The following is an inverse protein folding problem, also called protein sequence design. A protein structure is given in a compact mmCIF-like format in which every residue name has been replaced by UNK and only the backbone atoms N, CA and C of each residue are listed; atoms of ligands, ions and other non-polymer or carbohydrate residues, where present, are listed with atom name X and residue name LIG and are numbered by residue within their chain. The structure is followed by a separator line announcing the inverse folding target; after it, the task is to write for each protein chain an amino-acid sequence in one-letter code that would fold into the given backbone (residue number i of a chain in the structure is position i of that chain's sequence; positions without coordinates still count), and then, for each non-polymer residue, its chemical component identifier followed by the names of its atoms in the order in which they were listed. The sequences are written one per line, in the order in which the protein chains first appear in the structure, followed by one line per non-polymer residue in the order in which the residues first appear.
data_IF_170438554756
#
_entry.id   IF_170438554756
#
_cell.length_a   1.000
_cell.length_b   1.000
_cell.length_c   1.000
_cell.angle_alpha   90.00
_cell.angle_beta   90.00
_cell.angle_gamma   90.00
#
_symmetry.space_group_name_H-M   'P 1'
#
loop_
_entity.id
_entity.type
_entity.pdbx_description
1 polymer ?
#
# COMPACT_ATOMS: atom_id res chain seq x y z
N UNK A 1 32.47 16.50 22.12
CA UNK A 1 32.26 18.05 21.83
C UNK A 1 32.40 18.20 20.54
N UNK A 2 33.46 17.71 19.68
CA UNK A 2 33.71 18.36 18.48
C UNK A 2 32.67 17.66 17.60
N UNK A 3 31.98 16.38 17.82
CA UNK A 3 31.21 15.56 16.99
C UNK A 3 29.95 16.04 17.18
N UNK A 4 29.39 16.85 18.20
CA UNK A 4 28.25 17.50 18.16
C UNK A 4 28.16 19.04 17.28
N UNK A 5 29.36 20.15 17.35
CA UNK A 5 29.22 21.45 17.04
C UNK A 5 28.99 20.94 15.64
N UNK A 6 29.47 20.16 15.36
CA UNK A 6 30.08 19.36 13.27
C UNK A 6 28.55 19.47 12.98
N UNK A 7 27.58 18.56 13.72
CA UNK A 7 26.09 18.27 13.35
C UNK A 7 25.25 19.47 13.00
N UNK A 8 25.25 20.03 14.51
CA UNK A 8 24.59 21.84 14.43
C UNK A 8 25.25 22.84 13.23
N UNK A 9 26.17 22.41 13.11
CA UNK A 9 26.20 23.56 11.97
C UNK A 9 26.16 22.73 10.30
N UNK A 10 26.30 21.46 9.86
CA UNK A 10 25.21 20.36 9.11
C UNK A 10 23.40 20.94 9.31
N UNK A 11 23.22 20.87 9.82
CA UNK A 11 21.87 20.73 10.01
C UNK A 11 21.12 22.60 10.07
N UNK A 12 22.26 23.63 10.17
CA UNK A 12 22.16 25.04 9.64
C UNK A 12 22.17 25.43 8.07
N UNK A 13 23.40 24.48 7.68
CA UNK A 13 23.26 24.85 5.99
C UNK A 13 22.35 23.92 5.36
N UNK A 14 22.37 22.44 5.71
CA UNK A 14 21.29 21.24 5.33
C UNK A 14 20.63 20.95 6.24
N UNK A 15 19.29 21.43 6.31
CA UNK A 15 17.83 21.36 7.31
C UNK A 15 17.49 20.27 6.82
N UNK A 16 16.93 20.00 7.81
CA UNK A 16 16.09 17.96 7.58
C UNK A 16 14.55 18.86 7.73
N UNK A 17 14.49 18.78 6.04
CA UNK A 17 12.78 19.01 5.38
C UNK A 17 11.73 17.37 5.96
N UNK A 18 10.55 18.62 6.21
CA UNK A 18 9.51 17.39 6.10
C UNK A 18 8.91 16.94 5.04
N UNK A 19 8.50 15.72 4.86
CA UNK A 19 8.40 15.14 3.38
C UNK A 19 7.23 15.39 3.09
N UNK A 20 6.58 15.91 3.89
CA UNK A 20 5.36 16.62 3.59
C UNK A 20 4.96 18.61 3.04
N UNK A 21 5.17 18.91 4.31
CA UNK A 21 4.85 20.18 3.76
C UNK A 21 6.29 20.97 3.26
N UNK A 22 7.57 20.00 3.06
CA UNK A 22 8.84 21.07 3.31
C UNK A 22 9.45 22.03 4.01
N UNK A 23 8.77 22.11 5.00
CA UNK A 23 9.39 23.19 5.91
C UNK A 23 10.39 22.42 6.99
N UNK A 24 11.22 23.19 7.82
CA UNK A 24 12.06 22.31 8.26
C UNK A 24 11.48 22.07 9.65
N UNK A 25 12.29 20.44 9.93
CA UNK A 25 11.94 20.06 10.85
C UNK A 25 12.04 20.26 12.38
N UNK A 26 11.38 20.63 13.86
CA UNK A 26 11.65 20.44 14.61
C UNK A 26 12.80 19.51 15.52
N UNK A 27 13.44 20.26 16.33
CA UNK A 27 14.11 18.70 17.46
C UNK A 27 13.11 18.14 17.53
N UNK A 28 13.54 16.74 17.25
CA UNK A 28 12.59 15.23 17.68
C UNK A 28 11.34 15.03 16.58
N UNK A 29 11.53 15.66 15.51
CA UNK A 29 11.29 15.64 14.46
C UNK A 29 11.70 14.38 13.22
N UNK A 30 11.70 13.83 12.68
CA UNK A 30 12.36 12.60 11.52
C UNK A 30 12.02 13.16 10.19
N UNK A 31 10.67 12.90 9.65
CA UNK A 31 10.32 12.43 8.43
C UNK A 31 9.10 13.64 8.00
N UNK A 32 8.09 13.63 9.38
CA UNK A 32 6.94 14.05 8.72
C UNK A 32 7.27 15.45 9.74
N UNK A 33 6.52 16.64 10.29
CA UNK A 33 6.46 17.63 11.30
C UNK A 33 5.07 17.03 11.91
N UNK A 34 4.86 17.52 13.09
CA UNK A 34 3.05 17.47 13.86
C UNK A 34 2.88 17.82 12.95
N UNK A 35 2.76 19.20 12.59
CA UNK A 35 1.70 19.97 11.67
C UNK A 35 0.86 19.01 10.56
N UNK A 36 1.79 18.24 9.66
CA UNK A 36 1.33 17.66 8.70
C UNK A 36 1.02 16.40 8.96
N UNK A 37 1.26 15.69 10.32
CA UNK A 37 0.91 14.52 10.87
C UNK A 37 -0.83 14.99 11.50
N UNK A 38 -1.04 16.11 11.95
CA UNK A 38 -2.06 16.36 12.57
C UNK A 38 -3.32 16.70 11.73
N UNK A 39 -2.78 17.02 10.34
CA UNK A 39 -3.58 17.31 9.22
C UNK A 39 -3.63 16.34 8.06
N UNK A 40 -3.10 15.08 8.36
CA UNK A 40 -3.64 14.00 7.50
C UNK A 40 -4.95 13.89 7.83
N UNK A 41 -5.64 13.71 6.03
CA UNK A 41 -7.15 13.42 5.92
C UNK A 41 -6.93 12.00 6.58
N UNK A 42 -7.40 11.17 7.28
CA UNK A 42 -7.83 10.24 8.13
C UNK A 42 -8.77 9.40 7.34
N UNK A 43 -8.97 8.65 7.39
CA UNK A 43 -10.37 7.68 7.10
C UNK A 43 -11.26 7.35 7.98
N UNK A 44 -12.33 7.59 7.88
CA UNK A 44 -13.07 7.20 9.17
C UNK A 44 -13.84 5.83 9.11
N UNK A 45 -13.43 4.95 8.36
CA UNK A 45 -14.26 4.11 7.73
C UNK A 45 -13.59 2.81 8.80
N UNK A 46 -14.85 2.15 10.11
CA UNK A 46 -14.40 1.59 10.90
C UNK A 46 -14.66 0.12 10.64
N UNK A 47 -16.02 0.21 10.07
CA UNK A 47 -16.06 -1.56 9.31
C UNK A 47 -15.77 -1.87 8.07
N UNK A 48 -14.46 -2.88 8.13
CA UNK A 48 -13.62 -3.31 7.45
C UNK A 48 -13.88 -4.48 6.13
N UNK A 49 -14.96 -4.85 6.99
CA UNK A 49 -15.89 -6.31 6.64
C UNK A 49 -16.96 -5.36 5.10
N UNK A 50 -17.26 -4.52 5.73
CA UNK A 50 -18.52 -3.79 4.70
C UNK A 50 -19.18 -2.45 4.70
N UNK A 51 -17.82 -2.25 4.18
CA UNK A 51 -17.34 -0.63 3.52
C UNK A 51 -17.50 -0.61 2.35
N UNK A 52 -17.80 0.60 1.88
CA UNK A 52 -17.42 1.21 0.19
C UNK A 52 -16.01 0.57 -0.56
N UNK A 53 -15.14 0.81 0.49
CA UNK A 53 -13.99 0.48 -0.20
C UNK A 53 -13.70 -1.36 -0.71
N UNK A 54 -14.66 -1.92 0.23
CA UNK A 54 -15.01 -3.24 -0.38
C UNK A 54 -15.52 -3.42 -1.39
N UNK A 55 -16.76 -2.72 -1.15
CA UNK A 55 -17.86 -2.52 -2.62
C UNK A 55 -17.36 -2.11 -3.65
N UNK A 56 -16.17 -1.11 -3.95
CA UNK A 56 -15.36 -0.51 -5.02
C UNK A 56 -14.55 -2.00 -5.12
N UNK A 57 -13.70 -2.52 -5.13
CA UNK A 57 -13.09 -3.92 -5.34
C UNK A 57 -14.14 -5.03 -5.63
N UNK A 58 -15.43 -5.13 -5.85
CA UNK A 58 -16.31 -5.70 -6.15
C UNK A 58 -16.69 -6.96 -5.69
N UNK A 59 -17.27 -7.98 -6.11
CA UNK A 59 -17.19 -9.21 -5.30
C UNK A 59 -16.26 -10.57 -5.13
N UNK A 60 -15.61 -10.24 -4.14
CA UNK A 60 -14.58 -11.82 -4.71
C UNK A 60 -14.79 -12.78 -3.46
N UNK A 61 -15.22 -13.88 -3.11
CA UNK A 61 -15.45 -14.56 -2.47
C UNK A 61 -14.33 -14.80 -1.49
N UNK A 62 -13.11 -15.03 -1.38
CA UNK A 62 -12.06 -14.49 -0.09
C UNK A 62 -11.55 -13.63 0.01
N UNK A 63 -11.96 -12.07 -0.46
CA UNK A 63 -12.01 -11.06 -0.07
C UNK A 63 -12.79 -10.58 1.72
N UNK A 64 -12.23 -10.30 2.80
CA UNK A 64 -12.47 -10.09 3.74
C UNK A 64 -12.70 -9.03 4.41
N UNK A 65 -11.40 -8.21 4.15
CA UNK A 65 -11.42 -7.03 5.04
C UNK A 65 -10.64 -5.72 3.87
N UNK A 66 -11.21 -4.43 3.51
CA UNK A 66 -10.48 -3.50 3.14
C UNK A 66 -10.30 -2.68 4.13
N UNK A 67 -9.06 -1.72 3.85
CA UNK A 67 -9.16 -0.41 4.38
C UNK A 67 -7.95 0.74 3.92
N UNK A 68 -8.36 1.74 4.30
CA UNK A 68 -6.69 2.43 3.56
C UNK A 68 -6.67 4.11 5.01
N UNK A 69 -5.69 4.12 5.28
CA UNK A 69 -5.77 4.99 6.62
C UNK A 69 -6.19 6.43 5.85
N UNK A 70 -5.77 6.88 4.78
CA UNK A 70 -6.02 8.72 4.28
C UNK A 70 -6.87 8.32 2.97
N UNK A 71 -7.85 9.09 2.67
CA UNK A 71 -8.09 9.98 1.92
C UNK A 71 -7.36 10.43 0.60
N UNK A 72 -7.25 10.26 -0.31
CA UNK A 72 -6.13 10.76 -1.85
C UNK A 72 -6.77 11.79 -2.19
N UNK A 73 -6.09 12.92 -1.75
CA UNK A 73 -6.54 13.90 -2.65
C UNK A 73 -5.13 14.53 -3.47
N UNK A 74 -5.06 15.14 -4.85
CA UNK A 74 -3.80 15.67 -5.42
C UNK A 74 -3.50 16.91 -4.69
N UNK A 75 -4.14 17.40 -4.25
CA UNK A 75 -3.83 18.68 -3.34
C UNK A 75 -3.33 18.97 -1.58
N UNK A 76 -3.90 17.22 -1.20
CA UNK A 76 -3.78 17.21 0.17
C UNK A 76 -2.11 16.58 1.13
N UNK A 77 -1.81 16.76 2.32
CA UNK A 77 -0.93 15.74 2.39
C UNK A 77 -0.60 14.50 2.25
N UNK A 78 -1.38 13.56 2.10
CA UNK A 78 -1.18 12.51 1.65
C UNK A 78 -0.83 12.11 0.40
N UNK A 79 -1.33 13.26 -0.49
CA UNK A 79 -0.81 13.08 -1.63
C UNK A 79 0.88 13.60 -1.70
N UNK A 80 0.90 14.49 -1.09
CA UNK A 80 2.77 14.73 -1.19
C UNK A 80 3.05 13.81 -0.81
N UNK A 81 3.02 13.36 0.53
CA UNK A 81 3.75 12.20 1.37
C UNK A 81 3.80 10.64 0.29
N UNK A 82 2.75 10.24 -0.63
CA UNK A 82 3.08 9.46 -1.27
C UNK A 82 3.85 9.82 -2.80
N UNK A 83 3.98 11.07 -3.31
CA UNK A 83 4.84 11.53 -3.93
C UNK A 83 6.37 11.66 -3.68
N UNK A 84 6.19 12.02 -2.25
CA UNK A 84 7.94 11.84 -1.76
C UNK A 84 8.46 10.96 -1.32
N UNK A 85 7.50 9.63 -1.05
CA UNK A 85 8.20 8.31 -1.46
C UNK A 85 8.82 7.73 -2.34
N UNK A 86 7.14 8.04 -4.05
CA UNK A 86 8.00 7.15 -4.87
C UNK A 86 9.16 8.33 -5.51
N UNK A 87 9.25 9.49 -5.88
CA UNK A 87 10.15 10.61 -6.60
C UNK A 87 11.41 11.26 -5.71
N UNK A 88 11.09 10.94 -4.57
CA UNK A 88 12.63 11.23 -3.41
C UNK A 88 13.15 10.60 -2.79
N UNK A 89 13.54 9.66 -3.32
CA UNK A 89 14.31 7.80 -2.49
C UNK A 89 14.55 7.70 -1.33
N UNK A 90 13.38 8.26 -0.74
CA UNK A 90 13.34 8.26 0.99
C UNK A 90 12.88 6.75 1.54
N UNK A 91 12.87 5.79 1.45
CA UNK A 91 12.42 4.49 1.85
C UNK A 91 12.19 4.83 3.63
N UNK A 92 12.89 5.30 4.35
CA UNK A 92 12.78 5.70 5.40
C UNK A 92 11.38 6.34 5.17
N UNK A 93 10.35 6.64 4.69
CA UNK A 93 9.23 7.31 4.56
C UNK A 93 8.46 6.28 4.70
N UNK A 94 8.31 5.42 3.78
CA UNK A 94 7.53 3.92 3.64
C UNK A 94 7.90 3.43 5.25
N UNK A 95 8.24 3.28 5.74
CA UNK A 95 8.57 2.74 7.46
C UNK A 95 7.97 3.47 8.02
N UNK A 96 8.07 4.43 8.16
CA UNK A 96 7.51 5.23 8.71
C UNK A 96 5.47 5.52 8.54
N UNK A 97 5.46 5.28 7.63
CA UNK A 97 3.62 5.15 7.07
C UNK A 97 3.72 3.99 7.55
N UNK A 98 4.03 2.70 7.25
CA UNK A 98 3.52 1.60 7.50
C UNK A 98 3.48 1.57 9.48
N UNK A 99 4.53 2.38 9.98
CA UNK A 99 4.19 2.34 11.77
C UNK A 99 3.09 3.25 12.03
N UNK A 100 2.95 4.17 11.96
CA UNK A 100 2.00 5.24 11.86
C UNK A 100 0.30 4.83 11.50
N UNK A 101 0.48 4.21 10.56
CA UNK A 101 -0.47 3.30 10.11
C UNK A 101 -1.56 1.78 11.25
N UNK A 102 0.02 1.43 11.41
CA UNK A 102 -0.15 0.26 12.31
C UNK A 102 -0.72 0.67 14.02
N UNK A 103 0.14 2.44 14.52
CA UNK A 103 -0.36 2.88 15.50
C UNK A 103 -1.57 3.91 15.07
N UNK A 104 -2.06 3.96 14.25
CA UNK A 104 -3.33 4.57 14.60
C UNK A 104 -4.49 3.31 14.34
N UNK A 105 -4.50 2.08 13.29
CA UNK A 105 -5.51 1.29 13.19
C UNK A 105 -5.41 -0.31 13.95
N UNK A 106 -4.14 -0.68 14.20
CA UNK A 106 -3.86 -1.53 15.19
C UNK A 106 -5.16 -2.24 16.35
N UNK A 107 -5.48 -1.37 16.63
CA UNK A 107 -6.51 -1.72 17.57
C UNK A 107 -8.03 -1.47 17.07
N UNK A 108 -7.95 -1.26 15.59
CA UNK A 108 -9.57 -1.30 14.99
C UNK A 108 -10.01 -2.60 14.55
N UNK A 109 -9.56 -3.20 14.74
CA UNK A 109 -9.74 -5.10 14.29
C UNK A 109 -9.05 -5.35 12.79
N UNK A 110 -8.50 -4.15 12.26
CA UNK A 110 -8.15 -4.49 10.38
C UNK A 110 -7.13 -5.42 10.42
N UNK A 111 -6.53 -5.20 11.12
CA UNK A 111 -5.22 -6.46 11.08
C UNK A 111 -5.07 -7.98 12.08
N UNK A 112 -6.60 -7.86 12.41
CA UNK A 112 -6.69 -9.16 13.62
C UNK A 112 -6.69 -10.09 12.98
N UNK A 113 -5.64 -11.22 12.96
CA UNK A 113 -5.69 -12.79 12.78
C UNK A 113 -5.16 -12.73 11.48
N UNK A 114 -4.50 -11.59 10.87
CA UNK A 114 -3.36 -11.63 9.82
C UNK A 114 -2.02 -12.49 9.83
N UNK A 115 -1.80 -13.29 9.15
CA UNK A 115 -0.79 -14.39 9.27
C UNK A 115 0.34 -13.75 8.24
N UNK A 116 0.37 -13.01 7.50
CA UNK A 116 1.35 -12.26 6.77
C UNK A 116 0.84 -11.35 5.92
N UNK A 117 2.13 -10.07 5.34
CA UNK A 117 1.83 -8.90 4.62
C UNK A 117 1.89 -9.27 3.60
N UNK A 118 1.47 -9.55 2.27
CA UNK A 118 1.89 -8.86 1.12
C UNK A 118 1.76 -7.87 -0.37
N UNK A 119 3.14 -7.40 -0.19
CA UNK A 119 2.93 -6.19 -0.46
C UNK A 119 2.95 -6.41 -2.23
N UNK A 120 2.48 -5.26 -3.07
CA UNK A 120 2.50 -5.27 -4.00
C UNK A 120 3.56 -4.89 -5.19
N UNK A 121 3.81 -5.74 -6.01
CA UNK A 121 5.36 -5.87 -6.50
C UNK A 121 5.21 -5.02 -7.13
N UNK A 122 6.47 -3.89 -7.67
CA UNK A 122 6.56 -3.22 -8.97
C UNK A 122 7.14 -4.12 -10.35
N UNK A 123 6.66 -3.37 -11.25
CA UNK A 123 8.22 -4.11 -12.55
C UNK A 123 9.27 -3.87 -12.45
N UNK A 124 10.32 -4.39 -12.96
CA UNK A 124 11.78 -4.61 -12.71
C UNK A 124 12.07 -3.17 -13.21
N UNK A 125 11.37 -2.50 -14.08
CA UNK A 125 11.73 -1.12 -14.66
C UNK A 125 11.61 -0.23 -13.53
N UNK A 126 10.42 -0.66 -12.65
CA UNK A 126 9.80 0.60 -11.83
C UNK A 126 11.36 0.42 -10.61
N UNK A 127 10.99 -0.88 -9.81
CA UNK A 127 11.85 -1.28 -9.13
C UNK A 127 13.35 -0.39 -9.57
N UNK A 128 14.23 -0.70 -10.66
CA UNK A 128 15.11 0.08 -10.66
C UNK A 128 15.48 1.75 -11.17
N UNK A 129 13.86 2.18 -11.72
CA UNK A 129 13.77 3.85 -11.47
C UNK A 129 13.84 3.89 -10.07
N UNK A 130 13.40 3.37 -9.01
CA UNK A 130 13.17 4.41 -8.38
C UNK A 130 13.51 3.82 -6.78
N UNK A 131 14.71 2.62 -7.05
CA UNK A 131 15.54 1.67 -6.05
C UNK A 131 15.00 1.29 -5.14
N UNK A 132 13.82 0.64 -4.85
CA UNK A 132 12.94 0.17 -3.70
C UNK A 132 10.96 0.14 -4.07
N UNK A 133 10.56 -0.83 -3.51
CA UNK A 133 9.20 -0.97 -3.75
C UNK A 133 8.61 -0.24 -2.42
N UNK A 134 7.53 0.73 -2.46
CA UNK A 134 6.78 1.46 -2.19
C UNK A 134 6.09 1.08 -0.90
N UNK A 135 5.12 -0.04 -1.39
CA UNK A 135 4.40 -1.04 -0.61
C UNK A 135 5.43 -1.69 0.20
N UNK A 136 6.51 -2.43 0.00
CA UNK A 136 7.49 -3.39 1.13
C UNK A 136 7.79 -2.49 1.98
N UNK A 137 7.83 -1.03 1.77
CA UNK A 137 8.48 -0.23 2.77
C UNK A 137 7.62 -0.10 3.80
N UNK A 138 6.05 0.58 3.57
CA UNK A 138 4.89 0.61 3.97
C UNK A 138 5.05 -0.69 4.35
N UNK A 139 4.80 -2.15 3.93
CA UNK A 139 4.75 -3.19 4.97
C UNK A 139 5.80 -3.98 5.91
N UNK A 140 6.96 -3.50 5.40
CA UNK A 140 8.32 -3.23 6.37
C UNK A 140 7.92 -2.70 7.89
N UNK A 141 7.59 -1.62 7.82
CA UNK A 141 6.72 -0.43 9.05
C UNK A 141 5.56 -1.29 9.75
N UNK A 142 4.44 -1.61 8.76
CA UNK A 142 3.37 -2.67 9.39
C UNK A 142 4.06 -3.82 10.41
N UNK A 143 5.07 -4.43 9.97
CA UNK A 143 5.65 -5.80 10.55
C UNK A 143 6.33 -5.28 11.88
N UNK A 144 7.19 -4.27 11.70
CA UNK A 144 7.69 -3.81 13.14
C UNK A 144 6.67 -3.34 14.00
N UNK A 145 5.46 -3.04 13.75
CA UNK A 145 4.89 -2.68 14.73
C UNK A 145 3.99 -3.75 15.67
N UNK A 146 3.43 -4.50 14.50
CA UNK A 146 2.40 -5.24 14.61
C UNK A 146 3.12 -7.39 15.01
N UNK A 147 4.13 -7.11 14.65
CA UNK A 147 5.08 -8.81 14.47
C UNK A 147 4.72 -9.38 13.03
N UNK A 148 3.42 -8.81 12.34
CA UNK A 148 2.68 -9.73 11.34
C UNK A 148 4.40 -9.54 9.80
N UNK A 149 5.03 -11.08 9.58
CA UNK A 149 6.07 -11.61 8.73
C UNK A 149 5.02 -10.53 7.25
N UNK A 150 6.53 -9.92 6.61
CA UNK A 150 6.23 -9.87 5.20
C UNK A 150 6.87 -11.03 4.66
N UNK A 151 5.81 -11.34 3.02
CA UNK A 151 6.22 -12.27 2.35
C UNK A 151 6.15 -11.43 0.84
N UNK A 152 7.43 -11.43 0.31
CA UNK A 152 7.91 -10.68 -0.87
C UNK A 152 8.14 -11.45 -2.27
N UNK A 153 7.57 -13.09 -1.82
CA UNK A 153 8.38 -14.20 -3.05
C UNK A 153 7.32 -14.47 -3.12
N UNK A 154 5.33 -14.01 -2.83
CA UNK A 154 4.00 -15.16 -3.46
C UNK A 154 3.98 -14.06 -4.55
N UNK A 155 3.91 -12.59 -5.01
CA UNK A 155 3.36 -12.05 -6.36
C UNK A 155 4.40 -11.35 -7.42
N UNK A 156 4.58 -11.79 -8.38
CA UNK A 156 5.49 -11.31 -9.22
C UNK A 156 4.58 -10.14 -10.77
N UNK A 157 5.13 -9.06 -10.64
CA UNK A 157 4.30 -8.25 -11.64
C UNK A 157 4.85 -8.63 -12.85
N UNK A 158 4.10 -8.88 -13.76
CA UNK A 158 3.99 -9.40 -14.98
C UNK A 158 4.65 -7.75 -16.32
N UNK A 159 5.75 -7.79 -16.93
CA UNK A 159 5.45 -7.22 -18.10
C UNK A 159 4.32 -6.54 -18.80
N UNK A 160 3.35 -5.31 -19.02
CA UNK A 160 2.33 -5.31 -19.97
C UNK A 160 3.73 -5.16 -21.08
N UNK A 161 2.98 -6.28 -22.02
CA UNK A 161 3.69 -6.10 -23.22
C UNK A 161 2.94 -5.34 -23.95
N UNK A 162 2.49 -4.29 -24.48
CA UNK A 162 1.58 -4.21 -25.68
C UNK A 162 2.06 -4.86 -26.71
N UNK A 163 1.43 -6.26 -26.85
CA UNK A 163 1.62 -6.77 -27.71
C UNK A 163 0.23 -6.93 -28.86
N UNK A 164 0.55 -6.14 -29.73
CA UNK A 164 0.45 -6.10 -31.05
C UNK A 164 -1.23 -7.58 -31.26
N UNK A 165 -1.94 -6.67 -31.43
CA UNK A 165 -3.44 -7.30 -31.76
C UNK A 165 -3.05 -7.92 -32.58
N UNK A 166 -4.08 -9.65 -32.91
CA UNK A 166 -3.89 -10.79 -33.36
C UNK A 166 -2.53 -11.61 -32.63
N UNK A 167 -3.25 -12.49 -31.87
CA UNK A 167 -2.84 -14.25 -32.26
C UNK A 167 -3.45 -14.64 -31.00
N UNK A 168 -4.05 -15.65 -31.09
CA UNK A 168 -4.81 -17.07 -30.10
C UNK A 168 -5.76 -16.76 -29.21
N UNK A 169 -6.79 -16.97 -29.52
CA UNK A 169 -8.12 -17.11 -28.48
C UNK A 169 -8.17 -18.59 -28.37
N UNK A 170 -7.16 -19.36 -28.51
CA UNK A 170 -7.05 -20.54 -28.44
C UNK A 170 -6.40 -21.34 -27.14
N UNK A 171 -5.58 -20.46 -26.58
CA UNK A 171 -4.87 -21.60 -25.16
C UNK A 171 -5.14 -20.97 -24.43
N UNK A 172 -6.63 -20.53 -23.81
CA UNK A 172 -7.06 -20.12 -22.44
C UNK A 172 -6.30 -21.30 -21.50
N UNK A 173 -5.71 -21.91 -21.16
CA UNK A 173 -5.87 -23.05 -20.29
C UNK A 173 -5.05 -23.08 -19.06
N UNK A 174 -3.76 -22.01 -19.10
CA UNK A 174 -2.87 -22.39 -18.05
C UNK A 174 -2.48 -20.68 -17.48
N UNK A 175 -2.44 -20.56 -16.85
CA UNK A 175 -2.42 -19.83 -15.53
C UNK A 175 -1.50 -18.24 -16.09
N UNK A 176 -1.79 -17.72 -16.99
CA UNK A 176 -1.80 -16.12 -17.35
C UNK A 176 -2.90 -15.75 -17.48
N UNK A 177 -3.65 -15.49 -17.05
CA UNK A 177 -4.16 -14.33 -17.47
C UNK A 177 -4.34 -13.20 -16.29
N UNK A 178 -3.36 -12.11 -15.99
CA UNK A 178 -3.36 -11.26 -15.22
C UNK A 178 -1.86 -10.35 -15.22
N UNK A 179 -2.10 -8.86 -14.27
CA UNK A 179 -0.77 -7.94 -14.44
C UNK A 179 -0.38 -8.60 -13.44
N UNK A 180 -0.77 -9.83 -12.58
CA UNK A 180 0.17 -10.63 -11.50
C UNK A 180 0.39 -12.36 -11.39
N UNK A 181 1.67 -12.80 -11.84
CA UNK A 181 1.50 -14.12 -11.28
C UNK A 181 2.06 -14.23 -9.96
N UNK A 182 1.48 -15.59 -9.79
CA UNK A 182 1.82 -16.76 -8.56
C UNK A 182 2.93 -17.07 -8.51
N UNK A 183 3.88 -17.00 -7.55
CA UNK A 183 4.92 -17.53 -7.56
C UNK A 183 5.12 -19.04 -6.69
N UNK A 184 4.73 -19.12 -5.93
CA UNK A 184 4.30 -19.98 -4.29
C UNK A 184 2.55 -20.24 -4.05
N UNK A 185 2.50 -21.67 -3.70
CA UNK A 185 1.15 -22.01 -2.94
C UNK A 185 1.66 -21.84 -1.66
N UNK A 186 2.95 -22.43 -1.44
CA UNK A 186 3.67 -22.46 0.06
C UNK A 186 3.15 -22.16 1.14
N UNK A 187 2.41 -22.56 2.11
CA UNK A 187 2.16 -22.05 3.71
C UNK A 187 1.20 -20.82 3.49
N UNK A 188 0.29 -20.83 2.04
CA UNK A 188 -0.78 -19.89 1.94
C UNK A 188 -1.97 -20.28 2.39
N UNK A 189 -2.22 -21.86 2.28
CA UNK A 189 -3.51 -22.47 2.16
C UNK A 189 -4.10 -22.51 3.72
N UNK A 190 -5.26 -21.63 3.59
CA UNK A 190 -5.97 -21.65 5.17
C UNK A 190 -5.44 -19.93 5.77
N UNK A 191 -4.82 -19.44 5.40
CA UNK A 191 -4.36 -18.06 5.60
C UNK A 191 -5.14 -17.01 5.50
N UNK A 192 -4.36 -16.13 6.41
CA UNK A 192 -5.26 -14.92 5.94
C UNK A 192 -4.48 -14.03 5.86
N UNK A 193 -4.25 -13.48 4.78
CA UNK A 193 -3.17 -12.58 3.70
C UNK A 193 -3.32 -11.38 3.82
N UNK A 194 -3.02 -10.56 4.17
CA UNK A 194 -2.48 -8.61 3.63
C UNK A 194 -2.41 -7.90 3.06
N UNK A 195 -3.03 -8.10 1.68
CA UNK A 195 -2.03 -7.07 0.17
C UNK A 195 -1.88 -5.57 0.89
N UNK A 196 -0.73 -5.07 0.66
CA UNK A 196 -0.33 -3.95 0.97
C UNK A 196 0.12 -3.39 -0.43
N UNK A 197 -0.62 -1.99 -0.45
CA UNK A 197 0.00 -1.02 -1.35
C UNK A 197 -0.18 0.56 -1.13
N UNK A 198 0.81 1.37 -1.78
CA UNK A 198 0.93 2.97 -1.41
C UNK A 198 -0.55 3.70 -1.33
N UNK A 199 -1.31 3.64 -2.72
CA UNK A 199 -2.39 4.20 -3.16
C UNK A 199 -2.98 3.27 -3.83
N UNK A 200 -4.56 3.25 -3.91
CA UNK A 200 -5.61 2.43 -4.26
C UNK A 200 -6.46 3.73 -5.14
N UNK A 201 -6.76 3.84 -6.37
CA UNK A 201 -7.12 4.48 -7.46
C UNK A 201 -8.17 3.99 -7.54
N UNK A 202 -8.07 2.90 -8.80
CA UNK A 202 -9.28 2.55 -9.26
C UNK A 202 -9.83 0.76 -8.80
N UNK A 203 -8.48 0.55 -8.34
CA UNK A 203 -8.95 -0.80 -7.33
C UNK A 203 -8.03 -1.74 -8.67
N UNK A 204 -8.08 -1.84 -9.78
CA UNK A 204 -7.61 -2.70 -10.83
C UNK A 204 -6.29 -3.65 -10.23
N UNK A 205 -5.35 -2.55 -9.70
CA UNK A 205 -4.30 -3.52 -9.25
C UNK A 205 -4.77 -4.41 -7.87
N UNK A 206 -5.79 -3.93 -7.13
CA UNK A 206 -5.83 -4.89 -5.79
C UNK A 206 -6.83 -6.11 -6.71
N UNK A 207 -7.85 -5.97 -7.83
CA UNK A 207 -8.37 -6.84 -8.30
C UNK A 207 -7.80 -7.99 -8.64
N UNK A 208 -6.34 -7.85 -9.62
CA UNK A 208 -5.36 -8.65 -10.09
C UNK A 208 -4.38 -9.43 -9.20
N UNK A 209 -4.51 -8.80 -8.01
CA UNK A 209 -3.89 -9.34 -7.09
C UNK A 209 -4.56 -10.15 -6.66
N UNK A 210 -5.86 -9.66 -6.22
CA UNK A 210 -7.06 -10.75 -5.33
C UNK A 210 -7.43 -12.26 -6.28
N UNK A 211 -7.36 -12.11 -8.01
CA UNK A 211 -7.67 -13.13 -8.88
C UNK A 211 -6.61 -13.76 -8.78
N UNK A 212 -5.27 -13.66 -8.60
CA UNK A 212 -4.21 -14.07 -8.53
C UNK A 212 -4.04 -14.83 -7.13
N UNK A 213 -4.53 -15.12 -5.83
CA UNK A 213 -4.81 -15.55 -4.93
C UNK A 213 -5.98 -16.24 -4.79
N UNK A 214 -6.50 -16.04 -5.14
CA UNK A 214 -8.19 -16.34 -4.05
C UNK A 214 -8.56 -17.57 -4.91
N UNK A 215 -7.77 -18.18 -5.59
CA UNK A 215 -7.65 -19.99 -5.96
C UNK A 215 -7.00 -21.18 -4.58
N UNK A 216 -6.56 -20.41 -4.37
CA UNK A 216 -5.93 -21.26 -3.04
C UNK A 216 -6.40 -21.80 -1.74
N UNK A 217 -7.06 -23.12 -1.94
CA UNK A 217 -8.00 -23.54 -0.60
C UNK A 217 -7.64 -22.57 0.62
N UNK A 218 -9.52 -21.90 1.04
CA UNK A 218 -9.35 -21.85 2.58
C UNK A 218 -8.94 -19.96 2.50
N UNK A 219 -8.13 -19.18 1.82
CA UNK A 219 -7.36 -18.04 1.45
C UNK A 219 -8.11 -17.08 1.95
N UNK A 220 -7.82 -16.17 3.30
CA UNK A 220 -8.60 -15.27 3.26
C UNK A 220 -7.97 -14.05 2.96
N UNK A 221 -7.94 -13.27 1.97
CA UNK A 221 -7.78 -11.72 1.79
C UNK A 221 -8.53 -10.53 2.37
N UNK A 222 -7.28 -9.92 3.14
CA UNK A 222 -7.74 -8.43 3.27
C UNK A 222 -6.78 -7.62 2.21
N UNK A 223 -7.11 -6.27 2.43
CA UNK A 223 -6.41 -5.06 1.49
C UNK A 223 -5.92 -4.19 2.58
N UNK A 224 -5.16 -3.55 2.90
CA UNK A 224 -4.15 -2.28 3.35
C UNK A 224 -3.68 -1.45 2.19
N UNK A 225 -4.13 -0.03 2.13
CA UNK A 225 -3.50 0.92 1.38
C UNK A 225 -2.75 2.13 2.82
N UNK A 226 -1.46 3.02 2.34
CA UNK A 226 -1.90 4.01 2.74
C UNK A 226 -3.07 5.13 2.69
N UNK A 227 -3.27 5.35 1.32
CA UNK A 227 -4.42 6.30 0.82
C UNK A 227 -5.23 5.77 -0.43
N UNK A 228 -6.20 6.07 -0.18
CA UNK A 228 -7.44 5.57 -1.20
C UNK A 228 -8.02 6.96 -1.86
N UNK A 229 -7.90 6.57 -3.48
CA UNK A 229 -8.75 7.89 -3.84
C UNK A 229 -10.37 7.85 -4.05
N UNK A 230 -11.00 8.35 -3.26
CA UNK A 230 -12.47 8.40 -3.45
C UNK A 230 -12.82 8.33 -5.02
N UNK A 231 -14.23 7.32 -4.48
CA UNK A 231 -14.62 7.06 -5.75
C UNK A 231 -16.05 8.22 -5.55
N UNK A 232 -16.36 8.78 -6.67
CA UNK A 232 -16.91 9.62 -6.71
C UNK A 232 -19.07 9.01 -6.46
N UNK A 233 -19.81 9.13 -5.78
CA UNK A 233 -21.24 8.95 -5.79
C UNK A 233 -21.64 8.06 -6.90
N UNK A 234 -21.66 8.79 -8.24
CA UNK A 234 -22.24 8.69 -9.44
C UNK A 234 -21.32 7.44 -10.08
N UNK A 235 -20.33 6.52 -9.33
CA UNK A 235 -19.92 5.34 -9.93
C UNK A 235 -20.55 4.19 -8.97
N UNK A 236 -21.35 4.52 -7.95
CA UNK A 236 -21.90 3.41 -7.52
C UNK A 236 -23.72 3.44 -8.12
N UNK A 237 -23.77 2.03 -8.95
CA UNK A 237 -24.39 1.68 -9.68
C UNK A 237 -25.28 1.67 -8.30
N UNK A 238 -26.51 2.51 -8.26
CA UNK A 238 -27.71 2.05 -7.21
C UNK A 238 -28.31 1.64 -8.60
N UNK A 239 -28.85 -0.07 -7.92
CA UNK A 239 -30.28 -0.94 -8.49
C UNK A 239 -30.95 0.11 -9.07
N UNK A 240 -31.76 0.40 -10.37
CA UNK A 240 -32.94 0.83 -10.14
C UNK A 240 -33.97 0.03 -9.75
N UNK A 241 -34.64 0.81 -8.98
CA UNK A 241 -36.08 0.45 -8.31
C UNK A 241 -37.03 -0.33 -9.02
#
# INVERSE_FOLDING_TARGET
MLKRWGREVLELLFPRQCCGCGQRLASGEQLVCAQCLMTLPLETLRDWEFNRHKVALGTHPALFRVGALTRYDRTNISAELVRSLKFRRRHELGNWMGRVAAELLGDTGLFEGVDMLVPIPLTARRLHSRGFNQAEKIADGLSETLGIPVRTDILQRLRYQESQTHFLRAQRHDNVQGIFRRLTDKGLAGCHVMIVDDVITTGSTMHAAIEALESIPGIRLSVFAWAWVPIPPSKFFMPES
#
